data_IF_884099627644
#
_entry.id   IF_884099627644
#
_cell.length_a   1.000
_cell.length_b   1.000
_cell.length_c   1.000
_cell.angle_alpha   90.00
_cell.angle_beta   90.00
_cell.angle_gamma   90.00
#
_symmetry.space_group_name_H-M   'P 1'
#
loop_
_entity.id
_entity.type
_entity.pdbx_description
1 polymer ?
#
# COMPACT_ATOMS: atom_id res chain seq x y z
N UNK A 1 -21.58 -29.80 34.41
CA UNK A 1 -22.54 -28.82 34.43
C UNK A 1 -23.28 -28.40 33.09
N UNK A 2 -24.20 -29.19 32.86
CA UNK A 2 -25.03 -28.72 31.38
C UNK A 2 -25.46 -27.92 31.48
N UNK A 3 -25.58 -27.15 30.54
CA UNK A 3 -26.48 -26.06 29.58
C UNK A 3 -27.58 -26.27 29.44
N UNK A 4 -28.67 -25.84 29.91
CA UNK A 4 -29.94 -25.60 29.47
C UNK A 4 -30.38 -25.95 28.06
N UNK A 5 -30.66 -26.15 27.12
CA UNK A 5 -30.58 -26.63 25.31
C UNK A 5 -31.39 -25.21 25.51
N UNK A 6 -32.12 -24.09 26.21
CA UNK A 6 -32.34 -22.99 25.59
C UNK A 6 -31.29 -22.01 25.96
N UNK A 7 -30.31 -21.96 26.75
CA UNK A 7 -28.75 -21.44 26.45
C UNK A 7 -27.45 -21.42 25.68
N UNK A 8 -27.96 -22.55 24.76
CA UNK A 8 -27.30 -23.42 23.91
C UNK A 8 -27.70 -22.82 22.63
N UNK A 9 -29.23 -22.89 22.55
CA UNK A 9 -29.75 -22.12 21.37
C UNK A 9 -29.11 -20.70 21.12
N UNK A 10 -29.49 -19.94 22.39
CA UNK A 10 -29.12 -18.46 22.76
C UNK A 10 -27.90 -18.04 22.61
N UNK A 11 -26.78 -18.98 22.35
CA UNK A 11 -25.36 -18.61 22.18
C UNK A 11 -24.94 -18.95 20.73
N UNK A 12 -25.70 -19.57 20.27
CA UNK A 12 -25.62 -19.96 18.45
C UNK A 12 -26.27 -19.02 18.23
N UNK A 13 -27.62 -18.38 17.99
CA UNK A 13 -28.21 -17.18 17.53
C UNK A 13 -26.87 -15.75 17.45
N UNK A 14 -26.49 -16.51 18.80
CA UNK A 14 -25.44 -14.49 19.01
C UNK A 14 -23.98 -15.09 18.03
N UNK A 15 -23.43 -16.14 17.95
CA UNK A 15 -22.51 -16.24 17.75
C UNK A 15 -22.52 -16.18 15.68
N UNK A 16 -24.20 -16.70 15.38
CA UNK A 16 -24.41 -16.60 13.86
C UNK A 16 -24.38 -15.15 13.47
N UNK A 17 -25.07 -14.43 14.66
CA UNK A 17 -25.08 -12.68 14.72
C UNK A 17 -23.48 -12.24 14.14
N UNK A 18 -22.86 -12.25 14.93
CA UNK A 18 -21.32 -11.90 15.13
C UNK A 18 -20.67 -12.67 13.58
N UNK A 19 -20.49 -13.54 13.91
CA UNK A 19 -20.26 -14.01 11.80
C UNK A 19 -20.59 -12.86 11.23
N UNK A 20 -22.18 -13.01 11.10
CA UNK A 20 -22.37 -12.42 9.46
C UNK A 20 -22.13 -10.63 9.81
N UNK A 21 -22.43 -10.56 11.21
CA UNK A 21 -21.42 -8.90 11.53
C UNK A 21 -19.97 -8.99 10.99
N UNK A 22 -18.81 -10.00 11.17
CA UNK A 22 -17.86 -9.89 10.61
C UNK A 22 -17.71 -9.97 9.33
N UNK A 23 -18.87 -10.55 8.98
CA UNK A 23 -18.23 -10.82 7.40
C UNK A 23 -18.45 -9.86 6.69
N UNK A 24 -19.67 -8.99 7.30
CA UNK A 24 -20.39 -7.93 6.56
C UNK A 24 -19.29 -6.96 6.89
N UNK A 25 -18.74 -6.27 7.56
CA UNK A 25 -17.60 -5.71 7.79
C UNK A 25 -16.67 -6.15 6.63
N UNK A 26 -15.90 -6.86 7.17
CA UNK A 26 -14.85 -7.55 5.94
C UNK A 26 -15.61 -7.43 4.68
N UNK A 27 -16.48 -7.41 4.28
CA UNK A 27 -17.04 -6.96 2.73
C UNK A 27 -17.39 -6.02 2.55
N UNK A 28 -17.87 -5.04 3.14
CA UNK A 28 -17.48 -3.47 2.86
C UNK A 28 -16.31 -2.47 2.87
N UNK A 29 -15.24 -3.38 3.64
CA UNK A 29 -13.91 -3.14 3.19
C UNK A 29 -12.52 -3.70 2.28
N UNK A 30 -13.52 -4.67 1.44
CA UNK A 30 -13.13 -5.97 0.19
C UNK A 30 -13.75 -5.40 -0.70
N UNK A 31 -15.54 -5.41 -0.87
CA UNK A 31 -15.65 -5.04 -2.38
C UNK A 31 -15.58 -4.52 -3.27
N UNK A 32 -15.20 -3.33 -2.34
CA UNK A 32 -14.62 -2.08 -2.78
C UNK A 32 -13.40 -1.73 -3.72
N UNK A 33 -12.58 -2.83 -3.73
CA UNK A 33 -11.11 -2.72 -4.35
C UNK A 33 -11.93 -3.53 -6.00
N UNK A 34 -11.09 -3.13 -7.22
CA UNK A 34 -10.98 -3.57 -8.50
C UNK A 34 -9.95 -5.07 -8.25
N UNK A 35 -10.98 -6.31 -8.76
CA UNK A 35 -10.21 -7.42 -8.60
C UNK A 35 -9.31 -7.50 -9.37
N UNK A 36 -9.05 -6.42 -10.43
CA UNK A 36 -7.84 -6.54 -11.21
C UNK A 36 -6.15 -5.98 -11.11
N UNK A 37 -5.59 -6.51 -10.05
CA UNK A 37 -4.55 -5.54 -9.48
C UNK A 37 -3.95 -6.62 -10.14
N UNK A 38 -3.18 -5.80 -11.35
CA UNK A 38 -1.37 -5.60 -11.92
C UNK A 38 -0.47 -5.61 -11.44
N UNK A 39 0.24 -6.22 -11.85
CA UNK A 39 1.99 -6.04 -10.85
C UNK A 39 2.38 -4.28 -12.44
N UNK A 40 2.90 -3.58 -11.56
CA UNK A 40 3.80 -2.44 -11.90
C UNK A 40 5.06 -2.52 -12.99
N UNK A 41 5.64 -4.13 -12.11
CA UNK A 41 6.67 -4.11 -13.03
C UNK A 41 6.90 -5.70 -13.24
N UNK A 42 6.97 -6.27 -14.95
CA UNK A 42 6.93 -7.32 -15.05
C UNK A 42 8.79 -7.30 -15.67
N UNK A 43 8.93 -8.85 -15.55
CA UNK A 43 10.18 -9.12 -15.73
C UNK A 43 11.07 -8.87 -17.44
N UNK A 44 10.53 -8.04 -18.06
CA UNK A 44 11.31 -7.31 -19.04
C UNK A 44 11.21 -5.97 -18.44
N UNK A 45 10.83 -5.35 -17.70
CA UNK A 45 10.54 -3.59 -17.17
C UNK A 45 10.75 -4.23 -16.04
N UNK A 46 11.40 -4.53 -15.09
CA UNK A 46 11.65 -4.16 -13.77
C UNK A 46 12.25 -3.05 -13.10
N UNK A 47 12.08 -2.91 -11.71
CA UNK A 47 12.78 -1.47 -11.19
C UNK A 47 14.09 -1.73 -11.07
N UNK A 48 14.58 -0.77 -11.17
CA UNK A 48 16.37 -0.79 -11.30
C UNK A 48 16.41 0.37 -9.67
N UNK A 49 15.61 1.44 -10.00
CA UNK A 49 15.75 2.51 -8.59
C UNK A 49 14.67 3.12 -8.23
N UNK A 50 14.44 3.43 -6.71
CA UNK A 50 13.71 3.78 -6.54
C UNK A 50 13.73 5.26 -5.38
N UNK A 51 12.91 6.45 -5.56
CA UNK A 51 13.50 7.52 -4.59
C UNK A 51 12.02 7.78 -3.72
N UNK A 52 12.00 7.39 -2.15
CA UNK A 52 10.60 8.19 -1.87
C UNK A 52 11.27 9.21 -1.05
N UNK A 53 10.71 10.37 -1.49
CA UNK A 53 11.24 11.76 -0.92
C UNK A 53 12.54 11.95 -0.47
N UNK A 54 13.32 11.52 0.64
CA UNK A 54 14.59 11.64 0.98
C UNK A 54 15.49 10.45 0.66
N UNK A 55 14.81 8.97 0.97
CA UNK A 55 15.12 7.69 0.71
C UNK A 55 14.86 7.33 -0.74
N UNK A 56 16.08 5.91 -0.61
CA UNK A 56 16.52 6.05 -2.11
C UNK A 56 16.34 4.50 -1.62
N UNK A 57 16.45 3.64 -3.03
CA UNK A 57 16.49 2.05 -3.21
C UNK A 57 17.22 2.15 -4.64
N UNK A 58 18.07 1.35 -4.95
CA UNK A 58 18.75 1.15 -5.99
C UNK A 58 19.30 -0.24 -6.17
N UNK A 59 18.90 -0.87 -7.57
CA UNK A 59 19.17 -2.30 -7.52
C UNK A 59 20.82 -2.69 -7.95
N UNK A 60 21.69 -2.66 -6.68
CA UNK A 60 23.03 -2.96 -7.27
C UNK A 60 22.98 -4.28 -7.47
N UNK A 61 24.44 -4.79 -8.31
CA UNK A 61 24.88 -5.97 -8.56
C UNK A 61 24.87 -7.31 -8.49
N UNK A 62 24.20 -7.35 -6.91
CA UNK A 62 23.98 -8.41 -6.35
C UNK A 62 23.37 -8.75 -5.07
N UNK A 63 22.97 -7.38 -4.56
CA UNK A 63 21.77 -7.30 -3.76
C UNK A 63 21.38 -6.08 -3.74
N UNK A 64 20.21 -5.46 -3.57
CA UNK A 64 19.30 -4.23 -2.91
C UNK A 64 20.10 -3.20 -2.17
N UNK A 65 20.64 -1.82 -2.40
CA UNK A 65 21.45 -1.11 -1.84
C UNK A 65 20.40 0.12 -1.50
N UNK A 66 20.25 0.35 0.19
CA UNK A 66 19.13 1.58 0.81
C UNK A 66 20.44 2.78 1.10
N UNK A 67 18.95 3.87 1.31
CA UNK A 67 19.71 5.11 2.30
C UNK A 67 20.36 4.20 3.49
N UNK A 68 21.32 4.43 3.72
CA UNK A 68 21.69 4.38 5.58
C UNK A 68 20.50 4.31 6.27
N UNK A 69 19.53 5.31 6.56
CA UNK A 69 18.47 5.27 7.92
C UNK A 69 17.59 4.16 7.47
N UNK A 70 17.82 3.12 6.74
CA UNK A 70 16.48 2.45 6.07
C UNK A 70 17.49 1.10 6.63
N UNK A 71 16.26 0.67 7.92
CA UNK A 71 16.23 -0.76 8.52
C UNK A 71 16.19 -1.60 7.85
N UNK A 72 15.24 -1.68 7.02
CA UNK A 72 14.30 -2.95 6.64
C UNK A 72 14.76 -3.12 4.54
N UNK A 73 15.77 -2.65 4.41
CA UNK A 73 16.33 -2.80 2.69
C UNK A 73 15.41 -3.86 1.97
N UNK A 74 16.42 -4.41 2.33
CA UNK A 74 15.25 -5.93 1.21
C UNK A 74 14.06 -6.17 1.14
N UNK A 75 13.42 -6.15 2.50
CA UNK A 75 12.12 -6.37 2.47
C UNK A 75 11.08 -5.53 2.08
N UNK A 76 12.00 -3.61 1.97
CA UNK A 76 11.36 -2.90 1.32
C UNK A 76 11.19 -2.93 -0.26
N UNK A 77 12.80 -3.06 -0.39
CA UNK A 77 12.83 -3.52 -1.87
C UNK A 77 11.80 -4.47 -2.64
N UNK A 78 12.08 -5.69 -2.05
CA UNK A 78 10.90 -6.62 -2.96
C UNK A 78 9.63 -6.18 -2.85
N UNK A 79 8.88 -5.49 -2.01
CA UNK A 79 7.46 -4.84 -1.93
C UNK A 79 7.69 -3.90 -2.96
N UNK A 80 8.25 -3.15 -3.18
CA UNK A 80 8.31 -2.08 -3.93
C UNK A 80 8.28 -2.99 -5.52
N UNK A 81 9.47 -3.94 -5.79
CA UNK A 81 9.15 -4.48 -7.27
C UNK A 81 8.28 -5.54 -7.36
N UNK A 82 7.62 -5.64 -6.38
CA UNK A 82 6.37 -6.90 -6.64
C UNK A 82 5.01 -6.54 -5.80
N UNK A 83 4.95 -4.75 -6.57
CA UNK A 83 3.32 -3.83 -6.08
C UNK A 83 2.89 -4.33 -6.85
N UNK A 84 1.64 -4.47 -6.65
CA UNK A 84 0.19 -4.50 -7.40
C UNK A 84 -0.88 -3.30 -7.44
N UNK A 85 -1.27 -3.27 -8.57
CA UNK A 85 -2.26 -2.08 -8.88
C UNK A 85 -3.04 -2.38 -9.44
N UNK A 86 -4.43 -1.90 -9.02
CA UNK A 86 -5.78 -1.89 -9.56
C UNK A 86 -5.82 -0.23 -9.92
N UNK A 87 -6.27 -0.15 -12.05
CA UNK A 87 -6.81 0.75 -11.95
C UNK A 87 -8.45 1.56 -11.47
N UNK A 88 -8.27 2.31 -10.94
CA UNK A 88 -9.40 3.18 -10.23
C UNK A 88 -10.25 3.47 -11.51
N UNK A 89 -11.07 3.04 -12.08
CA UNK A 89 -12.11 3.47 -12.76
C UNK A 89 -12.87 4.84 -12.52
N UNK A 90 -12.51 5.78 -13.34
CA UNK A 90 -13.72 7.05 -13.36
C UNK A 90 -14.64 7.77 -12.55
N UNK A 91 -15.20 6.20 -12.08
CA UNK A 91 -16.37 6.56 -11.11
C UNK A 91 -16.32 6.75 -9.34
N UNK A 92 -14.85 6.27 -9.03
CA UNK A 92 -14.75 6.15 -7.58
C UNK A 92 -14.22 7.83 -7.57
N UNK A 93 -15.31 8.43 -6.37
CA UNK A 93 -15.24 9.73 -6.06
C UNK A 93 -13.80 10.29 -5.31
N UNK A 94 -12.46 9.92 -5.72
CA UNK A 94 -11.63 10.40 -4.97
C UNK A 94 -10.82 11.11 -4.28
N UNK A 95 -11.75 12.28 -5.21
CA UNK A 95 -11.66 13.55 -4.35
C UNK A 95 -12.62 13.45 -3.11
N UNK A 96 -13.65 12.74 -2.93
CA UNK A 96 -14.72 12.75 -1.72
C UNK A 96 -13.58 12.04 -0.68
N UNK A 97 -12.96 11.08 -1.37
CA UNK A 97 -12.02 10.28 0.06
C UNK A 97 -10.65 10.75 0.10
N UNK A 98 -10.01 11.99 -0.71
CA UNK A 98 -8.90 12.29 -0.36
C UNK A 98 -9.18 13.84 0.06
N UNK A 99 -9.56 14.25 0.87
CA UNK A 99 -9.81 15.82 1.28
C UNK A 99 -8.85 16.63 1.06
N UNK A 100 -8.97 17.60 -0.27
CA UNK A 100 -7.84 18.05 -1.21
C UNK A 100 -6.84 18.83 -0.56
N UNK A 101 -6.88 19.53 0.48
CA UNK A 101 -6.28 20.29 1.11
C UNK A 101 -5.23 19.46 2.57
N UNK A 102 -6.11 18.46 2.79
CA UNK A 102 -5.90 18.05 4.46
C UNK A 102 -4.33 16.81 3.53
N UNK A 103 -4.64 15.66 2.77
CA UNK A 103 -4.06 14.92 2.08
C UNK A 103 -3.27 15.16 1.07
N UNK A 104 -2.48 16.48 0.55
CA UNK A 104 -1.54 16.89 0.10
C UNK A 104 -0.31 17.09 0.71
N UNK A 105 -0.49 17.32 1.83
CA UNK A 105 0.43 17.38 2.63
C UNK A 105 1.28 15.80 2.85
N UNK A 106 0.53 15.05 3.30
CA UNK A 106 0.09 13.36 3.85
C UNK A 106 1.15 12.76 1.60
N UNK A 107 0.87 13.40 1.10
CA UNK A 107 1.48 12.90 -0.46
C UNK A 107 3.10 12.70 -0.24
N UNK A 108 3.78 11.75 -0.63
CA UNK A 108 5.00 11.49 -0.72
C UNK A 108 5.50 11.42 -2.31
N UNK A 109 6.19 11.80 -2.55
CA UNK A 109 7.21 11.72 -3.86
C UNK A 109 8.09 10.54 -4.14
N UNK A 110 7.31 9.57 -5.09
CA UNK A 110 8.10 8.38 -5.50
C UNK A 110 8.39 8.48 -7.05
N UNK A 111 10.07 8.54 -6.75
CA UNK A 111 10.73 8.45 -8.25
C UNK A 111 10.87 7.26 -8.93
N UNK A 112 10.63 6.33 -9.45
CA UNK A 112 10.67 5.38 -10.16
C UNK A 112 11.28 5.10 -11.57
N UNK A 113 12.34 4.54 -11.44
CA UNK A 113 13.01 4.05 -12.83
C UNK A 113 13.10 2.84 -12.75
N UNK A 114 12.78 2.23 -14.37
CA UNK A 114 12.72 0.99 -14.66
C UNK A 114 13.84 0.92 -15.36
N UNK A 115 14.57 -0.44 -15.67
CA UNK A 115 15.32 -1.06 -16.77
C UNK A 115 15.22 -0.16 -18.37
N UNK A 116 13.84 -0.47 -18.34
CA UNK A 116 13.34 -0.41 -20.29
C UNK A 116 13.17 1.32 -20.51
N UNK A 117 13.18 1.79 -19.72
CA UNK A 117 12.83 3.32 -19.83
C UNK A 117 14.10 4.20 -19.55
N UNK A 118 14.29 5.14 -20.22
CA UNK A 118 15.65 6.06 -20.21
C UNK A 118 15.11 6.95 -19.01
N UNK A 119 13.90 7.45 -18.92
CA UNK A 119 13.61 8.84 -17.93
C UNK A 119 12.83 8.10 -16.86
N UNK A 120 13.68 8.83 -15.13
CA UNK A 120 13.00 8.17 -14.03
C UNK A 120 11.27 9.02 -14.38
N UNK A 121 10.30 7.93 -13.41
CA UNK A 121 8.90 8.81 -13.79
C UNK A 121 8.46 9.41 -12.41
N UNK A 122 8.41 10.22 -11.93
CA UNK A 122 7.62 10.91 -10.95
C UNK A 122 5.92 10.48 -10.65
N UNK A 123 5.54 9.80 -9.54
CA UNK A 123 4.75 9.47 -8.90
C UNK A 123 4.34 10.34 -7.48
N UNK A 124 2.94 9.84 -7.39
CA UNK A 124 2.83 10.42 -5.84
C UNK A 124 2.24 9.45 -5.12
N UNK A 125 2.70 9.36 -4.29
CA UNK A 125 2.39 8.20 -3.20
C UNK A 125 1.63 8.61 -1.89
N UNK A 126 0.36 8.21 -1.80
CA UNK A 126 -0.70 8.42 -0.63
C UNK A 126 -0.88 7.22 0.32
N UNK A 127 0.61 7.01 1.76
CA UNK A 127 0.37 5.94 2.19
C UNK A 127 -0.96 5.52 2.91
N UNK A 128 -1.49 6.97 3.73
CA UNK A 128 -2.58 6.62 4.32
C UNK A 128 -3.65 6.23 3.43
N UNK A 129 -3.79 6.40 2.07
CA UNK A 129 -4.95 6.01 1.39
C UNK A 129 -5.19 4.46 0.84
N UNK A 130 -3.30 4.44 0.54
CA UNK A 130 -2.64 3.14 -0.12
C UNK A 130 -3.26 3.36 -2.02
N UNK A 131 -3.21 4.57 -2.12
CA UNK A 131 -2.99 5.63 -3.27
C UNK A 131 -1.66 6.04 -3.98
N UNK A 132 -1.98 5.64 -5.33
CA UNK A 132 -0.74 6.09 -6.31
C UNK A 132 -1.38 7.02 -7.24
N UNK A 133 -0.56 7.65 -7.77
CA UNK A 133 -0.60 8.58 -8.78
C UNK A 133 0.15 8.34 -9.72
N UNK A 134 0.20 8.32 -11.11
CA UNK A 134 1.01 8.36 -12.36
C UNK A 134 1.44 9.82 -12.52
N UNK A 135 2.23 9.74 -13.52
CA UNK A 135 2.62 10.64 -13.96
C UNK A 135 1.81 11.36 -15.54
N UNK A 136 1.13 9.86 -15.59
CA UNK A 136 -0.32 10.41 -16.61
C UNK A 136 -1.36 10.64 -16.05
N UNK A 137 -1.45 11.28 -14.56
CA UNK A 137 -2.38 11.83 -14.02
C UNK A 137 -3.42 10.58 -13.43
N UNK A 138 -3.35 9.26 -14.04
CA UNK A 138 -3.96 7.84 -13.87
C UNK A 138 -4.10 7.89 -12.06
N UNK A 139 -4.93 7.48 -11.81
CA UNK A 139 -4.94 6.92 -10.12
C UNK A 139 -4.98 5.05 -9.85
N UNK A 140 -4.17 4.59 -9.07
CA UNK A 140 -4.48 3.79 -8.81
C UNK A 140 -4.53 3.02 -6.89
N UNK A 141 -4.84 1.84 -6.88
CA UNK A 141 -4.96 1.50 -5.42
C UNK A 141 -4.30 0.05 -5.21
N UNK A 142 -3.32 0.36 -4.11
CA UNK A 142 -2.79 -0.12 -3.67
C UNK A 142 -3.42 -1.53 -3.28
N UNK A 143 -3.54 -2.81 -2.99
CA UNK A 143 -4.26 -3.62 -2.23
C UNK A 143 -3.70 -3.60 -0.78
N UNK A 144 -4.25 -3.45 0.40
CA UNK A 144 -4.43 -3.48 1.67
C UNK A 144 -3.02 -3.98 2.00
N UNK A 145 -2.96 -5.77 1.80
CA UNK A 145 -2.01 -6.20 2.09
C UNK A 145 -0.35 -6.46 1.80
N UNK A 146 -0.20 -5.42 0.52
CA UNK A 146 0.83 -4.82 0.68
C UNK A 146 1.17 -3.14 1.09
N UNK A 147 0.46 -2.34 1.85
CA UNK A 147 0.39 -1.26 1.73
C UNK A 147 1.69 -1.23 3.17
N UNK A 148 1.89 -1.93 4.11
CA UNK A 148 2.63 -1.66 5.35
C UNK A 148 3.91 -2.29 4.42
N UNK A 149 4.04 -2.93 4.27
CA UNK A 149 5.53 -3.43 3.30
C UNK A 149 5.93 -1.98 2.62
N UNK A 150 5.44 -1.55 1.82
CA UNK A 150 5.80 -0.21 0.88
C UNK A 150 6.37 1.21 1.62
N UNK A 151 5.87 0.97 3.36
CA UNK A 151 6.84 1.83 4.27
C UNK A 151 8.19 1.45 4.31
N UNK A 152 9.14 2.12 4.57
CA UNK A 152 10.54 2.23 4.99
C UNK A 152 9.87 1.92 6.22
N UNK A 153 10.99 1.48 7.30
CA UNK A 153 11.29 1.51 8.52
C UNK A 153 12.80 1.74 8.48
N UNK A 154 12.27 3.18 9.01
CA UNK A 154 13.60 4.22 9.19
C UNK A 154 14.14 4.33 10.28
N UNK A 155 15.76 4.32 11.02
CA UNK A 155 16.54 4.81 12.47
C UNK A 155 15.59 6.00 12.90
N UNK A 156 15.31 5.66 13.92
CA UNK A 156 15.32 6.69 15.15
C UNK A 156 16.06 7.92 14.61
N UNK A 157 16.14 9.45 14.24
CA UNK A 157 17.15 10.22 14.93
C UNK A 157 16.53 10.82 15.97
N UNK A 158 17.70 10.47 17.09
CA UNK A 158 17.20 11.42 18.51
C UNK A 158 17.42 12.64 17.80
N UNK A 159 16.13 13.61 18.10
CA UNK A 159 16.15 15.21 18.11
C UNK A 159 17.25 15.86 19.29
N UNK A 160 17.82 15.83 18.34
CA UNK A 160 19.03 16.97 19.64
C UNK A 160 18.57 18.28 19.61
N UNK A 161 17.28 18.62 20.33
CA UNK A 161 17.10 20.38 20.26
C UNK A 161 17.81 20.85 20.48
N UNK A 162 18.75 21.50 19.68
CA UNK A 162 20.03 22.82 19.81
C UNK A 162 19.69 24.10 20.01
#
# INVERSE_FOLDING_TARGET
MALSRKKWNNIIILASIMMISILTLLDQKTAKLPDDAHPLFDDNSPLVQLQLDALWLNKGSRAWQCHPDVLNCQFWAKAWSEIHLSALGQGIDILAAIDEDIDKQSAQRVVIQIADKQQPQLWQFYPKHGLLKSPANNWYLIPPSQREALSPIIKAKAVIDN
#
